data_IF_109203805448
#
_entry.id   IF_109203805448
#
_cell.length_a   1.000
_cell.length_b   1.000
_cell.length_c   1.000
_cell.angle_alpha   90.00
_cell.angle_beta   90.00
_cell.angle_gamma   90.00
#
_symmetry.space_group_name_H-M   'P 1'
#
loop_
_entity.id
_entity.type
_entity.pdbx_description
1 polymer ?
#
# COMPACT_ATOMS: atom_id res chain seq x y z
N UNK A 1 -16.76 20.74 -18.81
CA UNK A 1 -16.63 19.63 -18.40
C UNK A 1 -15.88 19.20 -17.61
N UNK A 2 -15.85 18.97 -16.36
CA UNK A 2 -14.76 18.84 -15.57
C UNK A 2 -13.66 18.01 -15.67
N UNK A 3 -12.73 17.98 -16.65
CA UNK A 3 -11.17 16.77 -16.21
C UNK A 3 -11.06 16.91 -15.10
N UNK A 4 -11.40 16.20 -13.92
CA UNK A 4 -10.47 15.90 -13.16
C UNK A 4 -9.13 14.98 -13.36
N UNK A 5 -7.81 15.86 -13.66
CA UNK A 5 -6.65 15.03 -13.43
C UNK A 5 -6.94 14.07 -13.03
N UNK A 6 -6.51 13.20 -13.71
CA UNK A 6 -5.91 11.72 -13.18
C UNK A 6 -4.58 11.42 -14.17
N UNK A 7 -3.52 12.34 -13.56
CA UNK A 7 -2.24 12.75 -14.21
C UNK A 7 -1.21 13.28 -13.10
N UNK A 8 -1.54 13.14 -11.70
CA UNK A 8 -0.82 13.06 -10.39
C UNK A 8 0.10 12.21 -10.54
N UNK A 9 1.45 12.54 -11.42
CA UNK A 9 2.62 12.07 -11.22
C UNK A 9 3.78 12.34 -9.95
N UNK A 10 2.94 12.08 -8.87
CA UNK A 10 3.34 11.52 -7.46
C UNK A 10 4.55 10.51 -7.66
N UNK A 11 5.48 10.33 -7.55
CA UNK A 11 6.69 9.64 -6.73
C UNK A 11 6.15 7.82 -6.12
N UNK A 12 4.79 7.98 -6.22
CA UNK A 12 4.16 6.71 -5.55
C UNK A 12 3.90 5.53 -6.35
N UNK A 13 4.01 4.37 -5.87
CA UNK A 13 3.64 3.02 -6.31
C UNK A 13 2.63 2.61 -5.80
N UNK A 14 1.75 1.87 -6.87
CA UNK A 14 0.35 1.13 -6.08
C UNK A 14 1.28 -0.05 -5.82
N UNK A 15 0.66 -0.70 -4.38
CA UNK A 15 0.82 -1.80 -3.88
C UNK A 15 -0.52 -2.34 -2.97
N UNK A 16 -0.20 -3.60 -3.23
CA UNK A 16 -1.09 -4.40 -2.34
C UNK A 16 -0.71 -5.18 -1.39
N UNK A 17 -1.34 -4.95 0.06
CA UNK A 17 -1.03 -5.36 0.79
C UNK A 17 -1.57 -6.78 1.82
N UNK A 18 -1.58 -7.80 1.89
CA UNK A 18 -2.46 -8.82 1.86
C UNK A 18 -2.02 -8.93 3.70
N UNK A 19 -2.44 -9.12 4.60
CA UNK A 19 -2.40 -9.66 5.93
C UNK A 19 -2.70 -11.51 5.95
N UNK A 20 -1.98 -12.46 6.61
CA UNK A 20 -2.54 -13.72 6.57
C UNK A 20 -2.27 -14.29 7.67
N UNK A 21 -3.29 -14.94 8.78
CA UNK A 21 -2.81 -15.52 9.90
C UNK A 21 -2.84 -14.34 11.27
N UNK A 22 -3.30 -13.29 10.58
CA UNK A 22 -3.08 -11.87 11.66
C UNK A 22 -4.77 -11.03 11.32
N UNK A 23 -5.24 -10.69 12.36
CA UNK A 23 -6.16 -9.66 12.57
C UNK A 23 -5.13 -8.67 11.78
N UNK A 24 -5.75 -7.92 10.43
CA UNK A 24 -4.92 -6.65 9.84
C UNK A 24 -5.22 -5.55 10.63
N UNK A 25 -4.02 -5.31 10.80
CA UNK A 25 -3.87 -3.75 11.63
C UNK A 25 -4.34 -2.31 11.42
N UNK A 26 -5.25 -1.69 12.16
CA UNK A 26 -5.92 -0.34 11.31
C UNK A 26 -4.65 0.77 10.83
N UNK A 27 -4.30 0.44 9.71
CA UNK A 27 -3.04 0.94 9.20
C UNK A 27 -3.64 2.73 9.06
N UNK A 28 -4.90 2.75 8.88
CA UNK A 28 -5.49 4.42 9.06
C UNK A 28 -5.08 4.94 10.09
N UNK A 29 -4.68 4.64 11.40
CA UNK A 29 -4.38 5.12 12.99
C UNK A 29 -2.95 5.35 12.97
N UNK A 30 -2.17 4.68 11.80
CA UNK A 30 -0.83 5.28 12.02
C UNK A 30 -0.30 6.42 11.27
N UNK A 31 0.43 7.34 12.34
CA UNK A 31 0.77 8.63 11.64
C UNK A 31 1.67 8.48 10.94
N UNK A 32 2.92 7.68 11.17
CA UNK A 32 4.09 7.38 10.71
C UNK A 32 3.49 6.22 9.11
N UNK A 33 2.84 5.46 9.34
CA UNK A 33 2.37 4.86 7.84
C UNK A 33 1.72 5.87 6.96
N UNK A 34 1.08 7.11 7.53
CA UNK A 34 0.29 7.90 6.95
C UNK A 34 1.10 8.93 6.11
N UNK A 35 2.85 9.37 6.43
CA UNK A 35 3.42 9.67 6.02
C UNK A 35 3.90 9.71 4.38
N UNK A 36 3.81 8.01 4.74
CA UNK A 36 4.99 6.93 3.46
C UNK A 36 4.15 6.63 2.60
N UNK A 37 2.69 6.63 2.77
CA UNK A 37 1.98 5.69 2.30
C UNK A 37 0.14 6.60 3.24
N UNK A 38 -0.59 5.72 1.19
CA UNK A 38 -1.72 6.10 1.79
C UNK A 38 -2.93 5.13 1.44
N UNK A 39 -3.93 4.62 2.00
CA UNK A 39 -4.92 3.74 1.90
C UNK A 39 -5.93 4.08 0.80
N UNK A 40 -5.77 3.29 0.09
CA UNK A 40 -6.73 3.70 -1.34
C UNK A 40 -8.05 3.14 -1.34
N UNK A 41 -8.22 1.81 -0.62
CA UNK A 41 -9.18 0.77 -0.60
C UNK A 41 -8.70 -0.37 0.32
N UNK A 42 -9.31 -0.91 1.62
CA UNK A 42 -9.42 -1.73 1.87
C UNK A 42 -10.43 -3.08 1.80
N UNK A 43 -10.66 -4.12 1.90
CA UNK A 43 -11.41 -5.16 1.80
C UNK A 43 -10.76 -6.22 2.34
N UNK A 44 -11.36 -6.88 3.73
CA UNK A 44 -11.19 -7.86 4.35
C UNK A 44 -9.65 -7.42 4.49
N UNK A 45 -8.86 -8.89 4.74
CA UNK A 45 -7.64 -8.56 4.78
C UNK A 45 -6.71 -8.27 3.57
N UNK A 46 -7.14 -7.75 3.07
CA UNK A 46 -6.25 -6.91 1.70
C UNK A 46 -6.79 -5.61 1.45
N UNK A 47 -5.42 -4.59 1.42
CA UNK A 47 -5.55 -3.23 1.25
C UNK A 47 -4.51 -3.08 0.22
N UNK A 48 -5.24 -2.04 -0.72
CA UNK A 48 -4.69 -1.09 -1.67
C UNK A 48 -3.77 0.01 -0.92
N UNK A 49 -2.91 0.34 -1.60
CA UNK A 49 -2.07 1.36 -1.03
C UNK A 49 -1.43 2.07 -1.89
N UNK A 50 -1.34 3.23 -1.86
CA UNK A 50 -0.42 4.48 -2.72
C UNK A 50 0.77 4.50 -2.12
N UNK A 51 1.88 4.13 -2.10
CA UNK A 51 3.66 4.23 -1.19
C UNK A 51 4.46 4.96 -2.06
N UNK A 52 5.35 6.15 -1.45
CA UNK A 52 6.71 7.17 -1.68
C UNK A 52 7.80 5.79 -2.16
N UNK A 53 7.70 5.40 -0.93
CA UNK A 53 8.50 3.90 -0.76
C UNK A 53 8.49 2.74 -1.35
N UNK A 54 9.91 1.85 -1.67
CA UNK A 54 9.32 0.72 -2.03
C UNK A 54 9.00 -0.73 -0.67
N UNK A 55 8.58 -1.53 -1.87
CA UNK A 55 7.83 -2.83 -0.87
C UNK A 55 9.05 -3.23 0.14
N UNK A 56 9.77 -3.23 -0.06
CA UNK A 56 10.68 -3.50 1.65
C UNK A 56 10.59 -2.57 2.34
N UNK A 57 10.82 -1.08 1.97
CA UNK A 57 10.58 -0.43 3.32
C UNK A 57 9.38 -0.41 3.88
N UNK A 58 8.15 -0.49 3.06
CA UNK A 58 6.68 -0.44 3.11
C UNK A 58 6.23 -1.92 4.44
N UNK A 59 7.27 -2.76 3.56
CA UNK A 59 6.53 -4.50 4.50
C UNK A 59 7.37 -3.69 5.93
N UNK A 60 8.68 -3.51 5.74
CA UNK A 60 9.18 -3.18 7.44
C UNK A 60 9.17 -2.27 8.42
N UNK A 61 8.29 -1.13 7.70
CA UNK A 61 7.67 -0.53 8.55
C UNK A 61 6.25 -0.82 9.12
N UNK A 62 5.47 -1.66 8.09
CA UNK A 62 4.17 -2.60 8.75
C UNK A 62 4.67 -3.30 9.92
N UNK A 63 6.00 -3.93 9.66
CA UNK A 63 6.56 -5.21 10.77
C UNK A 63 6.89 -4.42 11.85
N UNK A 64 7.24 -3.22 11.74
CA UNK A 64 8.55 -2.37 12.86
C UNK A 64 6.72 -1.92 13.51
N UNK A 65 5.58 -1.10 12.98
CA UNK A 65 4.74 -0.46 13.56
C UNK A 65 3.44 -1.40 14.27
N UNK A 66 3.34 -2.21 13.55
CA UNK A 66 2.33 -3.00 14.13
C UNK A 66 2.72 -4.62 14.86
N UNK A 67 4.36 -4.42 14.72
CA UNK A 67 4.84 -5.90 15.50
C UNK A 67 4.32 -7.25 14.96
N UNK A 68 4.32 -6.75 13.49
CA UNK A 68 4.04 -7.88 12.52
C UNK A 68 5.11 -8.95 12.10
N UNK A 69 5.27 -10.08 11.75
CA UNK A 69 6.17 -11.18 11.07
C UNK A 69 6.31 -11.05 9.88
N UNK A 70 7.47 -11.16 9.18
CA UNK A 70 7.26 -11.32 7.62
C UNK A 70 6.52 -12.24 6.98
N UNK A 71 6.34 -13.30 7.52
CA UNK A 71 5.35 -14.38 7.13
C UNK A 71 4.04 -13.90 6.84
N UNK A 72 3.36 -12.75 8.13
CA UNK A 72 2.08 -12.61 8.23
C UNK A 72 1.70 -10.56 7.15
N UNK A 73 2.80 -10.54 7.02
CA UNK A 73 2.13 -9.55 5.62
C UNK A 73 3.19 -9.60 4.36
N UNK A 74 2.67 -9.86 3.26
CA UNK A 74 2.73 -10.07 1.62
C UNK A 74 2.04 -8.80 1.02
N UNK A 75 3.50 -8.13 0.72
CA UNK A 75 3.40 -7.04 -0.12
C UNK A 75 3.85 -7.30 -1.80
N UNK A 76 2.64 -7.01 -2.63
CA UNK A 76 3.20 -6.89 -3.91
C UNK A 76 2.55 -5.61 -4.68
N UNK A 77 3.32 -5.24 -5.83
CA UNK A 77 3.28 -4.51 -6.68
C UNK A 77 2.86 -5.05 -8.00
N UNK A 78 1.59 -4.86 -8.71
CA UNK A 78 1.47 -4.97 -10.42
C UNK A 78 2.80 -4.95 -10.67
N UNK A 79 3.13 -5.79 -12.29
CA UNK A 79 3.69 -5.35 -12.94
C UNK A 79 3.33 -3.77 -13.45
N UNK A 80 4.28 -2.78 -13.84
CA UNK A 80 3.53 -2.02 -14.61
C UNK A 80 3.66 -1.72 -15.91
N UNK A 81 3.36 -3.19 -16.40
CA UNK A 81 3.02 -3.63 -18.10
C UNK A 81 1.16 -3.47 -18.44
N UNK A 82 0.48 -2.94 -17.36
CA UNK A 82 -0.62 -2.86 -17.94
C UNK A 82 -1.60 -1.97 -18.17
N UNK A 83 -0.22 -0.57 -17.88
CA UNK A 83 -1.13 0.56 -18.47
C UNK A 83 -0.47 0.94 -19.80
N UNK A 84 -0.46 0.17 -20.69
CA UNK A 84 -0.24 0.65 -22.19
C UNK A 84 -1.19 0.24 -22.77
N UNK A 85 -2.33 0.73 -22.73
CA UNK A 85 -3.51 0.62 -23.80
C UNK A 85 -4.75 1.41 -23.29
N UNK A 86 -4.45 2.52 -24.05
CA UNK A 86 -5.65 3.28 -25.18
C UNK A 86 -5.03 4.69 -25.08
#
# INVERSE_FOLDING_TARGET
MRATSVGQTDGTTLYFVRFKGVNPPDLANSSVFNQVAKIKRAKGDTYQISSTVNDVKLRDLMMDEFQLKPSEVVVYSPPRLFFYAS
#
